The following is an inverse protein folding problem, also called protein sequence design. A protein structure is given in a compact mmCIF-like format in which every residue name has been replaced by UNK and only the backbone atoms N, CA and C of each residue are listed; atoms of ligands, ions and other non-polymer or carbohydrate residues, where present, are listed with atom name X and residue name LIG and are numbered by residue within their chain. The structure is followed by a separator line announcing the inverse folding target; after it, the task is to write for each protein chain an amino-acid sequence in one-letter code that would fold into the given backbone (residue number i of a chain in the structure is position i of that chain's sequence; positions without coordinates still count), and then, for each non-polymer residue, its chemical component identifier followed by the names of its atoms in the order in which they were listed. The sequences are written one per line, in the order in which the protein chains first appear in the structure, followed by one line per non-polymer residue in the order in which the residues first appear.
data_IF_504344420127
#
_entry.id   IF_504344420127
#
_cell.length_a   1.000
_cell.length_b   1.000
_cell.length_c   1.000
_cell.angle_alpha   90.00
_cell.angle_beta   90.00
_cell.angle_gamma   90.00
#
_symmetry.space_group_name_H-M   'P 1'
#
loop_
_entity.id
_entity.type
_entity.pdbx_description
1 polymer ?
#
# COMPACT_ATOMS: atom_id res chain seq x y z
N UNK A 1 -21.42 -76.75 -3.44
CA UNK A 1 -20.87 -77.15 -1.67
C UNK A 1 -19.68 -76.36 -2.17
N UNK A 2 -19.12 -75.33 -0.62
CA UNK A 2 -18.13 -74.65 -0.27
C UNK A 2 -17.51 -73.62 -1.49
N UNK A 3 -17.00 -72.33 -0.87
CA UNK A 3 -16.76 -72.32 0.05
C UNK A 3 -16.61 -70.44 -0.05
N UNK A 4 -17.27 -69.78 0.84
CA UNK A 4 -16.96 -68.46 1.16
C UNK A 4 -15.46 -67.89 1.72
N UNK A 5 -14.38 -67.16 1.15
CA UNK A 5 -13.51 -66.52 1.79
C UNK A 5 -12.55 -65.58 0.43
N UNK A 6 -12.39 -64.89 1.65
CA UNK A 6 -11.80 -63.71 0.72
C UNK A 6 -12.28 -62.07 0.58
N UNK A 7 -13.73 -61.82 1.56
CA UNK A 7 -13.51 -60.07 2.23
C UNK A 7 -13.04 -60.11 3.52
N UNK A 8 -11.96 -59.54 3.14
CA UNK A 8 -10.85 -58.06 4.28
C UNK A 8 -9.92 -58.02 3.41
N UNK A 9 -9.62 -57.31 2.48
CA UNK A 9 -8.28 -56.98 1.71
C UNK A 9 -8.84 -56.15 1.07
N UNK A 10 -9.62 -55.23 0.69
CA UNK A 10 -9.56 -54.17 -0.13
C UNK A 10 -10.30 -52.83 0.76
N UNK A 11 -10.07 -53.06 1.91
CA UNK A 11 -10.32 -51.64 2.99
C UNK A 11 -8.96 -51.18 3.40
N UNK A 12 -7.95 -51.92 3.26
CA UNK A 12 -6.22 -51.33 3.90
C UNK A 12 -5.80 -50.47 2.94
N UNK A 13 -5.75 -50.66 1.92
CA UNK A 13 -5.23 -49.58 0.90
C UNK A 13 -5.44 -48.48 0.77
N UNK A 14 -6.49 -47.97 0.55
CA UNK A 14 -7.03 -46.73 0.53
C UNK A 14 -6.67 -45.68 1.88
N UNK A 15 -7.02 -46.38 3.14
CA UNK A 15 -6.34 -45.37 4.09
C UNK A 15 -4.61 -45.10 4.41
N UNK A 16 -3.88 -45.94 3.53
CA UNK A 16 -2.67 -45.66 3.24
C UNK A 16 -2.50 -44.33 2.44
N UNK A 17 -2.85 -44.14 1.21
CA UNK A 17 -2.42 -43.42 0.42
C UNK A 17 -3.24 -41.53 0.78
N UNK A 18 -3.73 -41.74 1.91
CA UNK A 18 -3.93 -40.43 2.62
C UNK A 18 -3.10 -39.81 3.62
N UNK A 19 -2.22 -40.64 3.96
CA UNK A 19 -1.47 -39.96 5.52
C UNK A 19 0.19 -39.86 4.42
N UNK A 20 0.88 -40.39 3.59
CA UNK A 20 1.89 -40.28 2.76
C UNK A 20 2.18 -38.88 2.48
N UNK A 21 1.35 -37.99 1.86
CA UNK A 21 1.54 -36.48 2.16
C UNK A 21 1.37 -35.39 2.80
N UNK A 22 2.50 -35.50 4.27
CA UNK A 22 2.20 -33.68 4.51
C UNK A 22 2.27 -32.76 3.86
N UNK A 23 0.90 -32.43 3.55
CA UNK A 23 0.18 -31.57 2.59
C UNK A 23 1.74 -30.11 2.56
N UNK A 24 2.85 -30.40 2.49
CA UNK A 24 3.98 -29.09 2.62
C UNK A 24 3.36 -27.84 2.52
N UNK A 25 2.33 -27.15 2.97
CA UNK A 25 1.60 -25.85 2.73
C UNK A 25 3.22 -25.17 2.66
N UNK A 26 3.97 -24.78 1.61
CA UNK A 26 4.90 -24.45 0.98
C UNK A 26 4.55 -22.91 0.87
N UNK A 27 4.72 -22.29 2.40
CA UNK A 27 4.44 -20.93 2.58
C UNK A 27 5.13 -19.93 1.21
N UNK A 28 4.06 -19.80 0.27
CA UNK A 28 4.79 -19.02 -0.91
C UNK A 28 5.56 -17.82 -0.54
N UNK A 29 6.94 -17.75 -0.35
CA UNK A 29 7.48 -16.56 -0.27
C UNK A 29 6.64 -15.37 -0.75
N UNK A 30 5.97 -14.76 -0.30
CA UNK A 30 5.31 -13.22 -0.54
C UNK A 30 6.81 -12.33 -1.17
N UNK A 31 7.23 -12.78 -2.83
CA UNK A 31 7.96 -12.05 -3.14
C UNK A 31 6.89 -10.55 -2.92
N UNK A 32 7.34 -9.92 -2.33
CA UNK A 32 6.85 -8.38 -2.99
C UNK A 32 7.20 -7.66 -4.32
N UNK A 33 5.99 -7.27 -4.69
CA UNK A 33 6.16 -6.72 -5.77
C UNK A 33 7.00 -5.90 -5.68
N UNK A 34 8.18 -6.50 -6.56
CA UNK A 34 9.21 -5.30 -7.09
C UNK A 34 8.69 -4.31 -8.08
N UNK A 35 8.74 -3.35 -7.46
CA UNK A 35 8.04 -2.08 -8.39
C UNK A 35 8.40 -2.56 -9.56
N UNK A 36 8.03 -2.25 -10.70
CA UNK A 36 8.51 -1.95 -11.52
C UNK A 36 9.03 -0.45 -12.25
N UNK A 37 10.08 -0.12 -12.74
CA UNK A 37 10.98 0.87 -12.54
C UNK A 37 10.58 2.25 -12.64
N UNK A 38 9.32 2.96 -13.21
CA UNK A 38 8.58 3.36 -13.13
C UNK A 38 6.95 3.41 -12.32
N UNK A 39 6.31 2.71 -11.30
CA UNK A 39 6.01 2.56 -10.78
C UNK A 39 6.13 2.71 -9.40
N UNK A 40 5.16 3.72 -8.33
CA UNK A 40 5.71 3.92 -7.19
C UNK A 40 5.27 2.31 -6.21
N UNK A 41 6.34 2.48 -5.94
CA UNK A 41 5.81 1.20 -4.43
C UNK A 41 4.97 1.72 -3.16
N UNK A 42 4.06 0.71 -3.60
CA UNK A 42 3.30 0.51 -2.62
C UNK A 42 3.65 0.32 -0.84
N UNK A 43 3.35 0.90 -0.07
CA UNK A 43 3.88 0.89 0.69
C UNK A 43 2.81 -0.55 1.90
N UNK A 44 3.23 -1.80 2.12
CA UNK A 44 2.79 -2.86 3.05
C UNK A 44 2.50 -2.46 4.27
N UNK A 45 1.25 -2.14 4.42
CA UNK A 45 0.60 -1.89 5.90
C UNK A 45 1.27 -3.08 7.19
N UNK A 46 1.97 -2.31 7.68
CA UNK A 46 2.33 -2.75 8.89
C UNK A 46 3.49 -1.62 9.41
N UNK A 47 3.01 -1.53 11.35
CA UNK A 47 2.33 -1.89 11.58
C UNK A 47 0.81 -1.69 11.29
N UNK A 48 -0.21 -2.24 11.83
CA UNK A 48 -1.82 -1.75 11.97
C UNK A 48 -1.75 -1.22 13.56
N UNK A 49 -2.98 -0.54 13.35
CA UNK A 49 -3.82 -0.21 14.79
C UNK A 49 -4.16 -1.05 15.38
N UNK A 50 -5.21 -1.07 16.50
CA UNK A 50 -6.09 -2.12 17.45
C UNK A 50 -6.95 -2.11 16.37
N UNK A 51 -7.73 -1.49 15.48
CA UNK A 51 -8.92 -1.58 14.40
C UNK A 51 -8.39 -2.25 12.97
N UNK A 52 -7.67 -2.47 12.95
CA UNK A 52 -6.64 -3.39 11.62
C UNK A 52 -6.41 -2.24 10.92
N UNK A 53 -6.67 -1.15 11.04
CA UNK A 53 -6.15 0.18 9.85
C UNK A 53 -4.55 0.41 10.07
N UNK A 54 -4.15 0.77 8.55
CA UNK A 54 -2.69 1.25 8.79
C UNK A 54 -2.72 2.55 9.78
N UNK A 55 -1.03 1.96 10.87
CA UNK A 55 -0.60 2.79 12.09
C UNK A 55 -0.29 4.01 11.15
N UNK A 56 -1.29 5.04 11.60
CA UNK A 56 -0.75 6.47 10.79
C UNK A 56 0.33 7.25 11.40
N UNK A 57 0.95 8.16 10.67
CA UNK A 57 2.28 8.53 11.06
C UNK A 57 3.79 7.72 11.79
N UNK A 58 3.60 6.56 10.98
CA UNK A 58 4.50 5.35 11.57
C UNK A 58 6.02 6.05 10.12
N UNK A 59 6.85 6.15 11.24
CA UNK A 59 8.08 5.89 10.59
C UNK A 59 8.91 5.18 10.32
N UNK A 60 8.76 4.61 8.92
CA UNK A 60 9.22 3.38 8.46
C UNK A 60 10.79 4.15 7.86
N UNK A 61 12.18 3.70 8.40
CA UNK A 61 13.26 3.97 7.97
C UNK A 61 13.42 3.37 6.34
N UNK A 62 12.81 2.43 5.79
CA UNK A 62 13.10 1.73 4.37
C UNK A 62 12.16 2.54 3.52
N UNK A 63 11.36 3.41 3.81
CA UNK A 63 9.95 3.69 3.00
C UNK A 63 10.07 5.13 2.79
N UNK A 64 9.64 6.03 4.19
CA UNK A 64 9.32 7.31 4.40
C UNK A 64 9.76 7.52 5.88
N UNK A 65 10.78 7.94 5.97
CA UNK A 65 11.01 8.51 7.43
C UNK A 65 10.86 10.29 8.01
N UNK A 66 10.59 10.55 6.58
CA UNK A 66 10.20 12.06 6.61
C UNK A 66 11.69 12.69 6.66
N UNK A 67 13.02 12.29 6.19
CA UNK A 67 14.42 12.93 6.35
C UNK A 67 14.45 13.06 5.08
N UNK A 68 14.50 11.04 4.80
CA UNK A 68 15.54 10.52 3.48
C UNK A 68 15.02 11.93 2.21
N UNK A 69 15.80 11.60 1.02
CA UNK A 69 15.28 11.64 -0.12
C UNK A 69 13.78 12.33 -0.06
N UNK A 70 13.53 13.43 0.35
CA UNK A 70 13.03 14.62 -0.12
C UNK A 70 12.56 15.46 -0.95
N UNK A 71 14.12 15.26 -2.01
CA UNK A 71 14.22 16.07 -2.93
C UNK A 71 13.31 15.03 -4.07
N UNK A 72 12.94 13.98 -4.27
CA UNK A 72 12.30 13.30 -5.14
C UNK A 72 11.21 13.97 -5.47
N UNK A 73 10.11 14.67 -4.06
CA UNK A 73 8.78 15.60 -4.42
C UNK A 73 8.91 17.01 -4.44
N UNK A 74 10.45 17.63 -4.52
CA UNK A 74 10.51 19.20 -4.83
C UNK A 74 10.77 19.24 -5.84
N UNK A 75 9.73 20.38 -6.32
CA UNK A 75 9.64 20.49 -7.51
C UNK A 75 9.96 22.03 -7.87
N UNK A 76 10.76 22.63 -8.48
CA UNK A 76 11.70 23.15 -8.53
C UNK A 76 10.94 24.34 -9.11
N UNK A 77 9.84 24.18 -9.60
CA UNK A 77 9.11 25.38 -10.48
C UNK A 77 8.27 25.92 -9.53
N UNK A 78 8.15 27.07 -9.41
CA UNK A 78 7.21 27.99 -8.43
C UNK A 78 6.09 27.87 -9.04
N UNK A 79 5.13 27.23 -8.16
CA UNK A 79 3.74 26.50 -8.21
C UNK A 79 3.11 27.92 -8.36
N UNK A 80 2.89 28.70 -9.66
CA UNK A 80 1.44 29.41 -9.68
C UNK A 80 0.21 28.76 -9.05
N UNK A 81 -0.28 29.72 -8.10
CA UNK A 81 -1.07 29.54 -7.08
C UNK A 81 -2.78 29.02 -7.42
N UNK A 82 -2.21 29.88 -8.95
CA UNK A 82 -3.84 29.98 -9.70
C UNK A 82 -5.07 28.22 -9.64
N UNK A 83 -5.54 28.26 -9.00
CA UNK A 83 -6.35 27.25 -8.98
C UNK A 83 -7.51 27.51 -10.40
N UNK A 84 -7.22 26.44 -11.31
CA UNK A 84 -7.98 26.31 -12.55
C UNK A 84 -9.10 25.99 -11.85
N UNK A 85 -10.44 25.93 -12.70
CA UNK A 85 -11.81 25.24 -12.46
C UNK A 85 -11.56 23.97 -13.10
N UNK A 86 -11.31 22.74 -11.63
CA UNK A 86 -11.33 21.63 -12.48
C UNK A 86 -12.62 20.79 -11.68
N UNK A 87 -13.10 20.08 -12.35
CA UNK A 87 -14.76 19.45 -12.50
C UNK A 87 -14.32 18.62 -10.92
N UNK A 88 -15.58 19.12 -10.35
CA UNK A 88 -15.74 18.76 -9.02
C UNK A 88 -15.79 17.12 -8.92
N UNK A 89 -14.48 16.17 -8.00
CA UNK A 89 -14.79 15.12 -7.21
C UNK A 89 -15.25 13.75 -7.73
N UNK A 90 -14.72 13.53 -8.19
CA UNK A 90 -15.18 11.68 -8.46
C UNK A 90 -14.49 11.00 -7.26
N UNK A 91 -15.30 11.22 -6.60
CA UNK A 91 -15.30 10.68 -4.88
C UNK A 91 -15.17 9.32 -5.53
N UNK A 92 -14.34 8.43 -5.34
CA UNK A 92 -14.25 7.18 -5.05
C UNK A 92 -14.13 6.68 -3.54
N UNK A 93 -15.01 6.02 -2.67
CA UNK A 93 -14.50 5.11 -1.45
C UNK A 93 -13.70 4.67 -1.25
N UNK A 94 -12.51 4.77 -2.37
CA UNK A 94 -11.47 3.73 -2.33
C UNK A 94 -10.20 4.52 -1.14
N UNK A 95 -9.68 3.78 -0.16
CA UNK A 95 -8.15 4.42 0.81
C UNK A 95 -7.57 4.67 -0.43
N UNK A 96 -6.81 6.39 -0.97
CA UNK A 96 -5.61 6.17 -1.31
C UNK A 96 -4.50 5.37 -1.23
N UNK A 97 -4.06 4.93 -2.04
CA UNK A 97 -2.83 4.34 -1.59
C UNK A 97 -1.54 4.77 -1.18
N UNK A 98 -0.67 4.48 -0.07
CA UNK A 98 0.46 5.30 0.38
C UNK A 98 1.58 4.80 -0.76
N UNK A 99 2.56 5.45 -0.71
CA UNK A 99 3.81 5.25 -1.77
C UNK A 99 5.02 5.33 -0.97
N UNK A 100 6.30 4.74 -1.02
CA UNK A 100 7.33 4.84 -0.42
C UNK A 100 7.88 6.04 -1.35
N UNK A 101 8.55 6.81 -0.51
CA UNK A 101 9.88 7.78 -1.28
C UNK A 101 10.67 7.16 -2.56
N UNK A 102 10.83 6.03 -3.04
CA UNK A 102 11.92 5.27 -4.28
C UNK A 102 11.72 6.25 -4.94
N UNK A 103 10.36 6.72 -5.62
CA UNK A 103 10.03 7.27 -7.01
C UNK A 103 9.10 8.38 -6.79
N UNK A 104 9.74 9.25 -7.62
CA UNK A 104 8.38 10.45 -7.50
C UNK A 104 6.65 10.08 -8.04
N UNK A 105 5.80 10.74 -7.42
CA UNK A 105 4.68 10.48 -7.35
C UNK A 105 3.95 11.63 -8.56
N UNK A 106 3.51 11.19 -9.83
CA UNK A 106 2.68 11.90 -11.10
C UNK A 106 1.68 12.06 -10.76
N UNK A 107 0.93 13.78 -10.50
CA UNK A 107 -0.65 13.74 -10.73
C UNK A 107 -0.83 14.12 -11.82
N UNK A 108 -2.32 13.71 -12.64
CA UNK A 108 -2.83 14.21 -13.67
C UNK A 108 -3.33 15.24 -13.73
N UNK A 109 -3.27 16.32 -12.49
CA UNK A 109 -3.42 17.30 -12.24
C UNK A 109 -2.71 18.43 -11.13
N UNK A 110 -2.22 19.50 -11.40
CA UNK A 110 -2.07 20.39 -10.60
C UNK A 110 -1.95 19.97 -9.09
N UNK A 111 -3.64 20.60 -8.80
CA UNK A 111 -3.90 20.27 -7.61
C UNK A 111 -4.83 19.25 -7.75
N UNK A 112 -4.07 18.22 -7.61
CA UNK A 112 -4.70 16.61 -6.98
C UNK A 112 -5.73 17.09 -5.78
N UNK A 113 -6.70 16.49 -5.50
CA UNK A 113 -7.78 16.53 -4.75
C UNK A 113 -8.01 15.11 -3.95
N UNK A 114 -7.87 14.20 -4.73
CA UNK A 114 -7.84 12.59 -3.99
C UNK A 114 -6.43 11.89 -4.96
N UNK A 115 -5.70 11.24 -4.16
CA UNK A 115 -4.93 10.11 -5.32
C UNK A 115 -3.71 9.64 -4.23
N UNK A 116 -3.22 8.08 -4.34
CA UNK A 116 -2.34 8.12 -3.73
C UNK A 116 -1.19 8.95 -3.30
N UNK A 117 -0.21 9.27 -1.71
CA UNK A 117 0.35 10.12 -1.76
C UNK A 117 1.47 9.19 -0.44
N UNK A 118 2.16 10.19 -0.22
CA UNK A 118 3.42 9.84 1.18
C UNK A 118 2.45 9.01 2.38
N UNK A 119 2.96 7.73 3.27
CA UNK A 119 2.51 7.54 4.63
C UNK A 119 2.78 8.80 5.64
N UNK A 120 3.92 9.65 5.62
CA UNK A 120 3.93 11.22 6.52
C UNK A 120 3.41 11.74 6.16
N UNK A 121 2.55 12.66 6.77
CA UNK A 121 2.25 14.25 6.70
C UNK A 121 3.38 15.25 6.85
N UNK A 122 3.24 16.61 6.73
CA UNK A 122 4.23 17.77 6.91
C UNK A 122 3.73 17.65 8.64
N UNK A 123 4.85 18.23 9.41
CA UNK A 123 4.13 18.79 10.54
C UNK A 123 3.60 20.47 10.68
N UNK A 124 2.20 20.26 11.23
CA UNK A 124 1.58 21.51 11.42
C UNK A 124 2.72 23.32 11.24
N UNK A 125 2.23 23.60 10.72
CA UNK A 125 3.00 24.93 10.24
C UNK A 125 2.88 25.87 9.40
N UNK A 126 3.63 26.91 8.96
CA UNK A 126 3.79 28.09 7.59
C UNK A 126 5.17 27.27 6.72
N UNK A 127 4.93 26.99 5.72
CA UNK A 127 5.94 26.21 4.36
C UNK A 127 6.07 27.33 3.18
N UNK A 128 7.31 27.60 3.08
CA UNK A 128 7.76 28.35 1.42
C UNK A 128 7.09 27.38 0.23
N UNK A 129 7.29 25.85 0.80
CA UNK A 129 6.63 24.73 -0.28
C UNK A 129 6.49 23.76 0.88
N UNK A 130 5.43 22.83 0.41
CA UNK A 130 5.02 21.65 0.71
C UNK A 130 4.63 20.70 -0.66
N UNK A 131 4.97 19.70 -0.66
CA UNK A 131 5.15 19.08 -1.96
C UNK A 131 3.28 18.01 -1.38
N UNK A 132 2.90 18.14 -3.05
CA UNK A 132 1.51 17.59 -2.97
C UNK A 132 1.11 16.13 -2.39
N UNK A 133 1.97 15.50 -2.14
CA UNK A 133 2.21 14.03 -1.90
C UNK A 133 2.37 13.97 -0.48
N UNK A 134 2.34 15.27 0.60
CA UNK A 134 2.62 15.48 1.73
C UNK A 134 1.38 15.64 1.96
N UNK A 135 0.57 17.42 1.64
CA UNK A 135 -0.71 17.89 1.74
C UNK A 135 -1.68 16.97 1.71
N UNK A 136 -1.52 16.10 0.76
CA UNK A 136 -2.71 15.28 0.70
C UNK A 136 -3.19 14.18 1.38
N UNK A 137 -1.92 13.84 2.58
CA UNK A 137 -2.39 12.91 3.65
C UNK A 137 -3.13 13.98 4.41
N UNK A 138 -2.37 15.29 4.47
CA UNK A 138 -3.52 16.21 5.52
C UNK A 138 -4.70 16.69 5.15
N UNK A 139 -5.06 16.76 4.16
CA UNK A 139 -6.55 16.30 3.81
C UNK A 139 -7.52 15.15 3.89
N UNK A 140 -6.77 14.42 3.83
CA UNK A 140 -6.99 12.87 4.07
C UNK A 140 -8.08 12.66 5.57
N UNK A 141 -7.20 13.63 6.16
CA UNK A 141 -7.56 13.29 7.67
C UNK A 141 -7.69 14.88 8.38
N UNK A 142 -8.44 15.85 7.33
CA UNK A 142 -9.19 16.58 7.25
C UNK A 142 -8.57 18.50 7.52
N UNK A 143 -7.53 18.50 7.22
CA UNK A 143 -6.42 19.44 7.58
C UNK A 143 -6.72 20.56 5.94
N UNK A 144 -7.01 22.12 6.29
CA UNK A 144 -6.96 22.60 5.30
C UNK A 144 -5.51 23.35 4.74
N UNK A 145 -5.81 23.09 3.34
CA UNK A 145 -4.20 23.93 2.84
C UNK A 145 -4.63 25.15 1.90
N UNK A 146 -3.68 26.30 2.59
CA UNK A 146 -3.90 27.77 1.72
C UNK A 146 -2.82 27.43 0.86
N UNK A 147 -2.96 28.21 -0.43
CA UNK A 147 -1.69 27.95 -1.45
C UNK A 147 -1.53 29.60 -2.08
#
# INVERSE_FOLDING_TARGET
MGAARFCFLQHLFFYYICCIWPATFRQRNYKKPVGTPNRPRRVAYRPMDKNGRPMMGYINPDCDDGKKRLNVDHDERKQDSSCGYHDALKFSFVTPPHYCMDTRIKYPSRIPTFEGHRPLWPRYGEYNYVPPQRWLHSIEHGAVVML
#
